data_IF_987511262292
#
_entry.id   IF_987511262292
#
_cell.length_a   1.000
_cell.length_b   1.000
_cell.length_c   1.000
_cell.angle_alpha   90.00
_cell.angle_beta   90.00
_cell.angle_gamma   90.00
#
_symmetry.space_group_name_H-M   'P 1'
#
loop_
_entity.id
_entity.type
_entity.pdbx_description
1 polymer ?
#
# COMPACT_ATOMS: atom_id res chain seq x y z
N UNK A 1 -15.43 18.12 -11.93
CA UNK A 1 -16.66 18.98 -12.86
C UNK A 1 -16.86 19.94 -12.27
N UNK A 2 -15.89 20.67 -11.86
CA UNK A 2 -15.84 22.45 -11.25
C UNK A 2 -16.60 23.25 -11.95
N UNK A 3 -18.11 22.98 -11.98
CA UNK A 3 -19.30 24.17 -12.35
C UNK A 3 -19.40 25.22 -11.21
N UNK A 4 -18.75 26.56 -11.48
CA UNK A 4 -18.92 27.49 -11.11
C UNK A 4 -17.92 27.72 -9.24
N UNK A 5 -16.86 27.64 -9.23
CA UNK A 5 -16.15 27.44 -8.14
C UNK A 5 -17.12 27.47 -6.93
N UNK A 6 -17.82 27.05 -7.03
CA UNK A 6 -19.06 26.86 -5.49
C UNK A 6 -18.55 25.81 -4.85
N UNK A 7 -18.44 25.86 -3.76
CA UNK A 7 -18.13 24.66 -2.78
C UNK A 7 -18.92 23.71 -2.26
N UNK A 8 -19.11 22.62 -2.48
CA UNK A 8 -19.77 21.54 -2.34
C UNK A 8 -20.99 21.49 -1.31
N UNK A 9 -21.50 22.27 -0.28
CA UNK A 9 -22.86 22.58 0.31
C UNK A 9 -23.25 23.81 -0.15
N UNK A 10 -22.41 25.26 -1.01
CA UNK A 10 -23.38 25.69 -1.59
C UNK A 10 -24.26 24.74 -3.03
N UNK A 11 -23.80 24.06 -3.78
CA UNK A 11 -23.68 23.04 -4.91
C UNK A 11 -24.71 22.25 -4.35
N UNK A 12 -24.90 21.64 -3.44
CA UNK A 12 -26.28 20.85 -2.69
C UNK A 12 -27.17 22.26 -2.31
N UNK A 13 -27.07 22.72 -1.75
CA UNK A 13 -27.95 24.13 -1.54
C UNK A 13 -28.90 24.43 -2.71
N UNK A 14 -28.02 24.60 -3.67
CA UNK A 14 -28.47 25.39 -4.88
C UNK A 14 -29.55 23.71 -5.72
N UNK A 15 -29.02 22.62 -5.27
CA UNK A 15 -30.04 21.66 -5.49
C UNK A 15 -31.05 21.55 -5.23
N UNK A 16 -30.87 21.28 -3.88
CA UNK A 16 -31.89 21.25 -2.81
C UNK A 16 -33.19 22.65 -3.06
N UNK A 17 -33.01 23.45 -3.74
CA UNK A 17 -33.19 24.73 -4.15
C UNK A 17 -34.20 24.81 -5.45
N UNK A 18 -33.70 23.72 -6.03
CA UNK A 18 -34.59 23.43 -7.59
C UNK A 18 -35.40 21.73 -7.33
N UNK A 19 -34.62 20.80 -6.86
CA UNK A 19 -35.32 20.00 -6.67
C UNK A 19 -35.73 19.42 -5.23
N UNK A 20 -36.13 18.31 -5.69
CA UNK A 20 -36.82 17.47 -4.16
C UNK A 20 -35.76 16.37 -3.46
N UNK A 21 -36.20 17.27 -1.78
CA UNK A 21 -34.26 17.00 -0.83
C UNK A 21 -34.01 15.22 -1.24
N UNK A 22 -34.91 14.78 -1.47
CA UNK A 22 -35.35 13.13 -1.36
C UNK A 22 -34.18 12.40 -3.01
N UNK A 23 -34.55 13.43 -3.42
CA UNK A 23 -33.48 12.85 -5.22
C UNK A 23 -32.33 13.58 -5.06
N UNK A 24 -32.36 14.27 -4.92
CA UNK A 24 -30.83 15.36 -4.35
C UNK A 24 -30.06 14.11 -3.18
N UNK A 25 -30.31 13.61 -2.16
CA UNK A 25 -29.82 13.10 -1.32
C UNK A 25 -29.61 11.27 -1.66
N UNK A 26 -30.14 10.81 -3.16
CA UNK A 26 -30.22 9.76 -3.69
C UNK A 26 -28.79 10.22 -4.16
N UNK A 27 -28.99 11.40 -5.52
CA UNK A 27 -27.88 11.62 -6.22
C UNK A 27 -26.51 11.90 -5.52
N UNK A 28 -26.66 12.62 -4.53
CA UNK A 28 -25.52 12.83 -3.18
C UNK A 28 -24.38 11.55 -3.07
N UNK A 29 -25.50 10.52 -2.70
CA UNK A 29 -24.79 9.29 -2.08
C UNK A 29 -24.39 8.86 -3.44
N UNK A 30 -25.06 8.51 -4.37
CA UNK A 30 -24.58 7.91 -5.28
C UNK A 30 -23.37 8.62 -6.23
N UNK A 31 -22.81 9.77 -6.07
CA UNK A 31 -22.09 10.45 -6.25
C UNK A 31 -20.65 10.11 -5.11
N UNK A 32 -20.97 10.16 -3.95
CA UNK A 32 -20.18 9.71 -2.80
C UNK A 32 -19.62 8.38 -3.09
N UNK A 33 -20.14 7.21 -3.34
CA UNK A 33 -19.67 6.12 -3.79
C UNK A 33 -18.94 6.02 -4.81
N UNK A 34 -19.60 6.49 -6.05
CA UNK A 34 -18.48 6.83 -6.85
C UNK A 34 -16.91 7.19 -6.63
N UNK A 35 -17.05 8.34 -5.80
CA UNK A 35 -15.81 8.78 -5.53
C UNK A 35 -15.10 8.24 -4.98
N UNK A 36 -15.63 7.60 -4.00
CA UNK A 36 -15.13 5.89 -2.65
C UNK A 36 -14.30 5.23 -3.79
N UNK A 37 -15.57 4.49 -4.37
CA UNK A 37 -14.85 3.21 -5.86
C UNK A 37 -13.35 3.62 -6.00
N UNK A 38 -13.13 5.11 -6.90
CA UNK A 38 -11.79 5.96 -7.42
C UNK A 38 -10.93 5.99 -6.59
N UNK A 39 -11.34 5.97 -5.36
CA UNK A 39 -9.99 6.59 -4.27
C UNK A 39 -9.56 4.91 -3.73
N UNK A 40 -10.71 4.32 -3.72
CA UNK A 40 -9.94 2.94 -3.49
C UNK A 40 -9.49 2.24 -4.46
N UNK A 41 -9.86 2.21 -6.12
CA UNK A 41 -8.61 2.19 -6.87
C UNK A 41 -7.14 2.59 -7.38
N UNK A 42 -7.52 3.86 -6.53
CA UNK A 42 -6.54 4.62 -6.64
C UNK A 42 -5.25 4.23 -5.90
N UNK A 43 -5.61 3.82 -4.57
CA UNK A 43 -4.69 3.18 -3.68
C UNK A 43 -4.66 1.78 -3.53
N UNK A 44 -5.12 1.24 -4.57
CA UNK A 44 -4.95 -0.16 -4.32
C UNK A 44 -4.05 -0.30 -5.54
N UNK A 45 -3.58 1.02 -6.34
CA UNK A 45 -2.63 0.87 -7.62
C UNK A 45 -1.45 1.46 -7.08
N UNK A 46 -1.87 2.01 -5.81
CA UNK A 46 -0.45 2.93 -4.95
C UNK A 46 0.56 1.72 -4.89
N UNK A 47 1.87 1.83 -5.35
CA UNK A 47 3.03 0.58 -5.21
C UNK A 47 3.28 0.53 -3.64
N UNK A 48 3.02 -0.85 -3.26
CA UNK A 48 3.29 -0.68 -1.70
C UNK A 48 4.71 -0.54 -1.51
N UNK A 49 4.40 0.54 -0.18
CA UNK A 49 5.94 1.11 -0.08
C UNK A 49 6.82 0.11 0.51
N UNK A 50 7.74 0.15 -0.11
CA UNK A 50 9.22 -0.68 0.22
C UNK A 50 9.48 -0.87 2.03
N UNK A 51 9.79 -1.21 2.76
CA UNK A 51 9.83 -1.44 3.52
C UNK A 51 11.06 -1.40 4.07
N UNK A 52 11.63 -0.25 5.13
CA UNK A 52 12.62 0.21 4.94
C UNK A 52 14.44 -0.93 5.86
N UNK A 53 15.15 -0.54 5.24
CA UNK A 53 15.98 -2.24 5.55
C UNK A 53 15.91 -1.35 7.13
N UNK A 54 16.26 -2.92 8.13
CA UNK A 54 16.49 -2.96 9.40
C UNK A 54 17.84 -3.86 9.81
N UNK A 55 19.02 -3.26 10.70
CA UNK A 55 20.42 -3.87 10.61
C UNK A 55 20.03 -4.58 11.75
N UNK A 56 19.46 -4.22 12.70
CA UNK A 56 19.36 -5.20 13.76
C UNK A 56 18.28 -6.10 13.66
N UNK A 57 17.72 -6.29 12.87
CA UNK A 57 16.63 -7.78 12.63
C UNK A 57 17.17 -8.39 11.57
N UNK A 58 18.47 -7.88 9.98
CA UNK A 58 19.02 -8.65 9.35
C UNK A 58 19.76 -9.87 9.97
N UNK A 59 20.02 -10.45 11.31
CA UNK A 59 20.57 -11.37 11.47
C UNK A 59 19.11 -12.55 11.71
N UNK A 60 18.47 -12.13 11.93
CA UNK A 60 17.21 -13.27 12.46
C UNK A 60 16.82 -13.54 10.44
N UNK A 61 16.19 -12.63 9.44
CA UNK A 61 16.31 -12.72 8.23
C UNK A 61 17.67 -13.97 7.56
N UNK A 62 18.18 -13.60 8.01
CA UNK A 62 19.86 -14.61 7.20
C UNK A 62 19.50 -15.59 7.74
N UNK A 63 19.30 -16.38 9.24
CA UNK A 63 19.24 -17.36 9.65
C UNK A 63 17.90 -18.09 9.07
N UNK A 64 16.74 -17.46 8.88
CA UNK A 64 16.06 -18.20 8.04
C UNK A 64 16.16 -18.06 6.60
N UNK A 65 16.85 -17.47 5.73
CA UNK A 65 16.94 -17.78 4.50
C UNK A 65 18.35 -18.75 4.49
N UNK A 66 19.17 -18.64 5.41
CA UNK A 66 20.22 -19.93 5.82
C UNK A 66 20.09 -21.20 5.76
N UNK A 67 19.41 -21.62 7.32
CA UNK A 67 18.76 -22.28 8.02
C UNK A 67 17.54 -23.18 7.43
N UNK A 68 16.41 -22.57 6.78
CA UNK A 68 15.25 -23.08 6.59
C UNK A 68 14.86 -22.93 4.82
N UNK A 69 15.61 -22.12 4.48
CA UNK A 69 15.60 -21.99 2.53
C UNK A 69 16.67 -22.42 2.34
N UNK A 70 18.21 -22.79 3.15
CA UNK A 70 19.37 -23.85 2.37
C UNK A 70 19.99 -22.51 1.86
N UNK A 71 19.59 -21.32 1.74
CA UNK A 71 20.71 -20.50 0.61
C UNK A 71 21.94 -19.81 1.50
N UNK A 72 22.91 -20.62 0.51
CA UNK A 72 24.48 -20.35 1.01
C UNK A 72 24.57 -18.66 2.06
N UNK A 73 25.04 -19.01 2.70
CA UNK A 73 25.80 -17.92 3.33
C UNK A 73 26.30 -16.72 2.68
N UNK A 74 27.73 -16.92 1.85
CA UNK A 74 28.81 -16.31 0.87
C UNK A 74 27.01 -15.52 0.10
N UNK A 75 26.27 -16.01 -0.30
CA UNK A 75 25.54 -15.72 -1.53
C UNK A 75 24.11 -14.36 -1.36
N UNK A 76 23.86 -15.03 0.29
CA UNK A 76 23.38 -13.82 0.89
C UNK A 76 23.92 -12.68 1.66
N UNK A 77 25.39 -12.83 2.03
CA UNK A 77 25.97 -11.78 1.83
C UNK A 77 26.22 -10.66 0.89
N UNK A 78 26.72 -10.99 -0.15
CA UNK A 78 26.65 -10.77 -1.81
C UNK A 78 25.56 -10.23 -1.89
N UNK A 79 24.42 -10.76 -1.78
CA UNK A 79 22.81 -10.15 -2.14
C UNK A 79 22.16 -8.79 -1.19
N UNK A 80 22.86 -9.15 0.05
CA UNK A 80 22.57 -8.12 1.14
C UNK A 80 23.83 -6.62 1.05
N UNK A 81 24.83 -6.77 0.53
CA UNK A 81 25.70 -5.27 0.35
C UNK A 81 25.30 -5.11 -0.94
N UNK A 82 25.05 -6.00 -1.93
CA UNK A 82 24.28 -5.40 -3.28
C UNK A 82 22.98 -4.54 -3.01
N UNK A 83 22.62 -4.51 -2.29
CA UNK A 83 21.05 -4.37 -1.45
C UNK A 83 19.47 -4.89 -2.28
N UNK A 84 20.07 -6.04 -2.85
CA UNK A 84 18.97 -6.90 -3.46
C UNK A 84 18.43 -7.74 -2.29
N UNK A 85 18.74 -7.73 -1.14
CA UNK A 85 17.70 -8.60 0.00
C UNK A 85 18.02 -7.42 0.96
N UNK A 86 17.29 -7.40 2.47
CA UNK A 86 17.64 -6.76 3.58
C UNK A 86 15.88 -7.56 4.91
N UNK A 87 16.31 -7.01 6.14
CA UNK A 87 15.18 -7.06 6.75
C UNK A 87 14.24 -5.87 7.12
N UNK A 88 13.24 -6.11 6.96
CA UNK A 88 12.06 -5.04 7.55
C UNK A 88 11.95 -5.11 9.25
N UNK A 89 11.29 -3.91 9.95
CA UNK A 89 10.82 -3.62 11.15
C UNK A 89 9.97 -4.64 11.80
N UNK A 90 9.55 -6.21 10.94
CA UNK A 90 9.05 -6.86 11.86
C UNK A 90 9.89 -8.03 11.70
N UNK A 91 11.30 -8.19 11.02
CA UNK A 91 11.68 -9.36 10.74
C UNK A 91 11.71 -10.20 9.25
N UNK A 92 11.09 -9.87 8.68
CA UNK A 92 10.55 -10.12 7.02
C UNK A 92 11.82 -10.11 6.39
N UNK A 93 11.92 -10.87 5.30
CA UNK A 93 12.90 -11.23 4.33
C UNK A 93 12.06 -9.89 3.05
N UNK A 94 12.98 -9.03 2.79
CA UNK A 94 12.22 -7.89 1.50
C UNK A 94 13.33 -8.27 0.34
N UNK A 95 12.33 -8.44 -0.68
CA UNK A 95 13.51 -8.21 -2.14
C UNK A 95 12.92 -7.51 -3.19
N UNK A 96 13.96 -6.01 -3.32
CA UNK A 96 13.36 -5.26 -4.35
C UNK A 96 13.22 -5.66 -5.88
N UNK A 97 12.27 -4.83 -6.08
CA UNK A 97 11.70 -5.32 -7.67
C UNK A 97 12.64 -3.98 -8.41
N UNK A 98 12.54 -4.77 -9.81
CA UNK A 98 13.52 -2.99 -10.32
C UNK A 98 12.33 -2.09 -11.01
N UNK A 99 11.39 -2.67 -10.95
CA UNK A 99 10.04 -1.80 -11.60
C UNK A 99 9.03 -1.17 -10.46
N UNK A 100 9.87 -1.53 -9.32
CA UNK A 100 8.84 -0.97 -8.06
C UNK A 100 8.14 -1.79 -6.90
N UNK A 101 8.19 -1.71 -5.78
CA UNK A 101 7.33 -2.59 -4.61
C UNK A 101 8.62 -3.44 -4.45
N UNK A 102 7.97 -4.65 -3.36
CA UNK A 102 9.05 -5.79 -3.06
C UNK A 102 8.01 -6.71 -2.62
N UNK A 103 9.22 -8.11 -2.84
CA UNK A 103 8.33 -9.19 -2.25
C UNK A 103 9.20 -9.06 -0.70
N UNK A 104 7.79 -9.41 0.24
CA UNK A 104 8.40 -9.61 1.68
C UNK A 104 7.77 -10.89 1.59
N UNK A 105 8.93 -11.87 2.58
CA UNK A 105 8.58 -13.03 3.04
C UNK A 105 8.43 -12.87 5.06
N UNK A 106 7.72 -13.29 5.62
CA UNK A 106 7.49 -14.02 6.57
C UNK A 106 8.91 -14.74 7.24
N UNK A 107 9.59 -14.56 8.24
CA UNK A 107 10.54 -15.72 8.85
C UNK A 107 10.01 -16.46 10.31
N UNK A 108 8.66 -16.16 10.55
CA UNK A 108 8.33 -16.64 11.47
C UNK A 108 7.14 -17.62 10.37
N UNK A 109 6.06 -18.83 11.55
CA UNK A 109 5.12 -19.46 11.17
C UNK A 109 4.15 -18.99 11.61
N UNK A 110 3.79 -17.75 11.31
CA UNK A 110 2.34 -17.28 10.94
C UNK A 110 2.78 -16.00 10.08
N UNK A 111 1.79 -15.65 9.14
CA UNK A 111 1.38 -15.02 8.22
C UNK A 111 1.59 -13.55 8.31
N UNK A 112 2.39 -12.50 7.38
CA UNK A 112 2.69 -11.47 7.64
C UNK A 112 1.18 -10.36 7.53
#
# INVERSE_FOLDING_TARGET
MHLSGVDYKNAVRILIDTFEKDEVARETVAYADRIAEKRVEAIAKEPAVVPGPDNGRWPRAKAYLEEVRKIPAKLLQSLKDEGKVWADSLGNCIFPRAEGGAFVRGTSDKPF
#
